data_IF_762732809674
#
_entry.id   IF_762732809674
#
_cell.length_a   1.000
_cell.length_b   1.000
_cell.length_c   1.000
_cell.angle_alpha   90.00
_cell.angle_beta   90.00
_cell.angle_gamma   90.00
#
_symmetry.space_group_name_H-M   'P 1'
#
loop_
_entity.id
_entity.type
_entity.pdbx_description
1 polymer ?
#
# COMPACT_ATOMS: atom_id res chain seq x y z
N UNK A 1 5.62 6.28 5.39
CA UNK A 1 4.38 5.68 4.97
C UNK A 1 4.03 6.26 3.54
N UNK A 2 4.02 5.27 2.65
CA UNK A 2 3.67 5.62 1.44
C UNK A 2 2.38 5.72 1.53
N UNK A 3 2.02 6.74 0.45
CA UNK A 3 0.32 6.82 -0.04
C UNK A 3 0.04 7.33 -1.51
N UNK A 4 -0.24 7.17 -1.90
CA UNK A 4 -0.98 7.08 -3.85
C UNK A 4 -1.43 7.72 -4.11
N UNK A 5 -2.81 8.47 -2.98
CA UNK A 5 -2.90 9.54 -3.05
C UNK A 5 -2.56 11.18 -2.85
N UNK A 6 -2.66 11.58 -3.92
CA UNK A 6 -1.45 12.97 -3.80
C UNK A 6 -2.79 14.02 -2.99
N UNK A 7 -4.31 13.83 -3.25
CA UNK A 7 -4.96 14.43 -2.36
C UNK A 7 -4.93 14.12 -0.51
N UNK A 8 -4.54 12.81 -0.24
CA UNK A 8 -4.44 12.62 0.87
C UNK A 8 -3.11 13.11 1.56
N UNK A 9 -2.37 12.87 0.94
CA UNK A 9 -0.47 13.76 1.15
C UNK A 9 -1.17 15.23 1.18
N UNK A 10 -1.78 15.75 0.45
CA UNK A 10 -2.03 17.33 0.70
C UNK A 10 -2.60 17.78 1.63
N UNK A 11 -3.72 17.03 2.22
CA UNK A 11 -4.96 16.89 2.93
C UNK A 11 -3.69 17.23 4.44
N UNK A 12 -2.84 16.12 4.20
CA UNK A 12 -2.21 16.01 5.80
C UNK A 12 -1.36 16.96 6.02
N UNK A 13 -0.91 17.72 5.08
CA UNK A 13 0.12 18.83 5.30
C UNK A 13 -0.24 20.16 5.13
N UNK A 14 -1.59 20.40 4.43
CA UNK A 14 -2.15 21.48 3.98
C UNK A 14 -3.77 21.55 4.45
N UNK A 15 -4.96 21.87 5.34
CA UNK A 15 -6.08 21.70 5.17
C UNK A 15 -6.93 22.21 4.09
N UNK A 16 -7.01 22.35 3.11
CA UNK A 16 -8.03 23.15 2.02
C UNK A 16 -9.10 21.91 2.53
N UNK A 17 -10.12 22.90 2.64
CA UNK A 17 -11.47 21.91 2.66
C UNK A 17 -12.24 21.41 2.39
N UNK A 18 -12.18 20.13 1.86
CA UNK A 18 -13.24 19.80 0.69
C UNK A 18 -14.13 18.05 1.76
N UNK A 19 -15.45 18.67 1.74
CA UNK A 19 -16.67 17.69 2.15
C UNK A 19 -16.67 16.68 3.41
N UNK A 20 -17.11 16.99 4.01
CA UNK A 20 -17.93 16.43 4.97
C UNK A 20 -18.05 14.91 5.24
N UNK A 21 -16.94 13.94 5.03
CA UNK A 21 -17.85 12.69 5.58
C UNK A 21 -17.04 12.15 6.68
N UNK A 22 -17.71 11.62 7.91
CA UNK A 22 -17.05 11.10 9.09
C UNK A 22 -16.17 10.36 8.97
N UNK A 23 -15.83 9.47 8.15
CA UNK A 23 -14.72 8.84 7.64
C UNK A 23 -13.55 8.93 7.31
N UNK A 24 -13.25 9.92 6.76
CA UNK A 24 -12.47 10.78 6.34
C UNK A 24 -11.66 11.62 7.38
N UNK A 25 -12.71 12.19 7.74
CA UNK A 25 -12.53 13.48 9.10
C UNK A 25 -11.45 12.47 10.15
N UNK A 26 -11.64 11.19 10.43
CA UNK A 26 -11.31 10.43 11.99
C UNK A 26 -10.21 10.03 11.21
N UNK A 27 -9.97 9.44 9.95
CA UNK A 27 -8.56 9.13 9.52
C UNK A 27 -7.51 9.97 9.57
N UNK A 28 -7.42 11.21 8.77
CA UNK A 28 -7.15 12.74 8.34
C UNK A 28 -6.49 12.44 10.12
N UNK A 29 -7.41 13.25 11.06
CA UNK A 29 -7.14 13.54 12.21
C UNK A 29 -6.47 12.51 12.61
N UNK A 30 -6.34 11.40 12.45
CA UNK A 30 -5.18 10.90 13.13
C UNK A 30 -4.29 10.66 12.13
N UNK A 31 -3.85 10.38 10.91
CA UNK A 31 -2.81 10.75 10.15
C UNK A 31 -1.73 12.15 10.78
N UNK A 32 -3.09 13.32 10.62
CA UNK A 32 -1.84 14.38 10.99
C UNK A 32 -1.64 14.70 12.05
N UNK A 33 -2.29 14.20 13.22
CA UNK A 33 -1.35 14.60 14.23
C UNK A 33 -0.24 13.40 14.34
N UNK A 34 -0.11 12.19 14.06
CA UNK A 34 1.08 11.35 14.11
C UNK A 34 2.08 11.89 12.96
N UNK A 35 1.72 12.76 11.77
CA UNK A 35 2.44 13.28 10.96
C UNK A 35 3.29 14.77 11.86
N UNK A 36 2.49 15.48 12.64
CA UNK A 36 2.88 16.84 13.22
C UNK A 36 3.84 16.47 14.53
N UNK A 37 3.35 15.66 14.84
CA UNK A 37 4.30 14.97 16.23
C UNK A 37 5.89 14.01 15.82
N UNK A 38 5.82 13.87 13.74
CA UNK A 38 7.42 13.72 13.26
C UNK A 38 7.37 12.03 13.44
N UNK A 39 6.04 11.16 14.00
CA UNK A 39 5.52 9.93 14.41
C UNK A 39 5.29 9.68 12.78
N UNK A 40 5.38 9.83 11.72
CA UNK A 40 4.67 9.07 10.46
C UNK A 40 5.13 10.68 9.39
N UNK A 41 6.37 10.07 8.03
CA UNK A 41 5.83 10.58 7.02
C UNK A 41 5.72 10.32 6.05
N UNK A 42 4.73 11.26 5.36
CA UNK A 42 4.15 10.80 4.54
C UNK A 42 4.97 10.66 2.50
N UNK A 43 5.00 9.78 2.07
CA UNK A 43 5.92 9.93 0.38
C UNK A 43 4.79 9.14 -0.81
N UNK A 44 4.73 10.06 -1.27
CA UNK A 44 3.96 9.59 -2.71
C UNK A 44 4.74 8.48 -3.34
N UNK A 45 3.86 7.60 -3.81
CA UNK A 45 4.42 6.39 -4.62
C UNK A 45 2.80 6.22 -5.54
N UNK A 46 3.38 6.11 -7.11
CA UNK A 46 2.41 6.01 -7.51
C UNK A 46 1.49 4.73 -7.75
N UNK A 47 0.14 4.66 -8.07
CA UNK A 47 -0.65 3.56 -7.56
C UNK A 47 0.00 2.46 -8.02
N UNK A 48 0.79 2.21 -9.19
CA UNK A 48 1.19 1.30 -9.93
C UNK A 48 2.41 0.66 -9.45
N UNK A 49 2.95 1.56 -8.26
CA UNK A 49 3.81 0.19 -7.04
C UNK A 49 3.49 0.68 -5.54
N UNK A 50 2.19 0.76 -5.44
CA UNK A 50 1.56 0.35 -4.11
C UNK A 50 1.32 -0.75 -3.61
N UNK A 51 2.33 -1.55 -3.06
CA UNK A 51 2.06 -2.60 -2.51
C UNK A 51 0.77 -3.01 -1.87
N UNK A 52 0.25 -1.98 -1.05
CA UNK A 52 -1.12 -2.54 -0.21
C UNK A 52 -1.87 -2.44 -1.00
N UNK A 53 -2.07 -2.35 -2.16
CA UNK A 53 -3.13 -2.42 -2.96
C UNK A 53 -3.24 -4.06 -3.19
N UNK A 54 -2.02 -4.55 -3.11
CA UNK A 54 -2.08 -6.37 -3.10
C UNK A 54 -3.26 -6.69 -1.81
N UNK A 55 -3.57 -6.15 -1.26
CA UNK A 55 -4.23 -6.81 0.03
C UNK A 55 -5.75 -6.05 0.35
N UNK A 56 -6.28 -4.78 -0.45
CA UNK A 56 -6.92 -4.03 -0.35
C UNK A 56 -7.73 -3.62 -1.39
N UNK A 57 -7.19 -3.95 -2.99
CA UNK A 57 -7.85 -3.89 -4.37
C UNK A 57 -8.39 -5.28 -5.07
N UNK A 58 -9.33 -5.70 -5.53
CA UNK A 58 -9.26 -6.56 -6.25
C UNK A 58 -8.77 -6.13 -7.79
N UNK A 59 -7.38 -6.79 -8.10
CA UNK A 59 -6.62 -6.64 -8.91
C UNK A 59 -6.71 -7.39 -9.81
N UNK A 60 -6.63 -6.87 -11.51
CA UNK A 60 -6.96 -7.61 -12.66
C UNK A 60 -5.31 -8.70 -12.56
N UNK A 61 -5.51 -9.90 -12.87
CA UNK A 61 -4.60 -10.72 -12.90
C UNK A 61 -3.01 -10.75 -13.05
N UNK A 62 -2.67 -9.59 -14.32
CA UNK A 62 -1.47 -9.34 -14.40
C UNK A 62 -0.83 -8.41 -13.44
N UNK A 63 -1.90 -7.55 -13.29
CA UNK A 63 -1.47 -5.90 -12.10
C UNK A 63 -1.35 -7.01 -10.63
N UNK A 64 -1.99 -7.89 -10.53
CA UNK A 64 -1.55 -8.95 -9.27
C UNK A 64 -0.42 -9.61 -9.00
N UNK A 65 0.11 -10.38 -10.08
CA UNK A 65 0.84 -11.19 -10.18
C UNK A 65 2.62 -9.98 -10.42
N UNK A 66 1.99 -8.90 -11.02
CA UNK A 66 3.18 -7.45 -10.92
C UNK A 66 3.58 -7.18 -9.13
N UNK A 67 2.61 -7.18 -8.97
CA UNK A 67 2.75 -6.17 -7.37
C UNK A 67 2.93 -7.68 -6.84
N UNK A 68 2.75 -8.64 -6.50
CA UNK A 68 3.36 -10.21 -6.05
C UNK A 68 4.53 -10.51 -6.09
N UNK A 69 5.58 -9.91 -7.70
CA UNK A 69 6.82 -10.38 -7.80
C UNK A 69 7.65 -9.18 -7.41
N UNK A 70 6.58 -8.40 -7.24
CA UNK A 70 7.80 -6.80 -6.25
C UNK A 70 7.55 -6.57 -5.10
N UNK A 71 6.75 -7.99 -4.22
CA UNK A 71 6.80 -8.61 -2.60
C UNK A 71 7.39 -8.99 -2.74
N UNK A 72 7.97 -9.78 -3.80
CA UNK A 72 9.41 -11.09 -3.16
C UNK A 72 8.39 -12.17 -3.41
N UNK A 73 7.78 -12.10 -3.62
CA UNK A 73 6.85 -13.54 -3.31
C UNK A 73 7.26 -14.21 -5.19
N UNK A 74 6.90 -15.63 -5.20
CA UNK A 74 6.83 -15.99 -6.00
C UNK A 74 5.90 -17.21 -6.35
N UNK A 75 4.85 -17.13 -7.40
CA UNK A 75 4.13 -18.57 -7.06
C UNK A 75 4.99 -19.76 -7.79
N UNK A 76 5.56 -20.93 -7.28
CA UNK A 76 5.95 -22.03 -7.37
C UNK A 76 4.91 -22.72 -8.39
N UNK A 77 5.48 -23.67 -9.30
CA UNK A 77 4.57 -24.74 -9.71
C UNK A 77 4.78 -25.87 -8.60
N UNK A 78 4.15 -27.09 -9.01
CA UNK A 78 4.19 -27.88 -7.86
C UNK A 78 5.33 -28.79 -7.84
N UNK A 79 6.14 -29.10 -9.09
CA UNK A 79 7.44 -29.29 -9.61
C UNK A 79 8.70 -28.53 -8.74
N UNK A 80 8.43 -27.10 -9.26
CA UNK A 80 9.63 -26.46 -8.36
C UNK A 80 9.43 -26.61 -6.62
N UNK A 81 8.10 -26.68 -6.08
CA UNK A 81 7.92 -27.01 -5.07
C UNK A 81 8.51 -28.12 -4.20
N UNK A 82 8.59 -29.23 -5.18
CA UNK A 82 8.88 -30.44 -4.79
C UNK A 82 10.49 -30.28 -4.81
N UNK A 83 10.97 -29.67 -5.96
CA UNK A 83 12.82 -29.76 -5.87
C UNK A 83 12.90 -28.40 -4.58
N UNK A 84 12.47 -27.35 -4.27
CA UNK A 84 12.52 -26.78 -2.99
C UNK A 84 12.72 -27.88 -2.05
N UNK A 85 11.55 -28.71 -1.63
CA UNK A 85 11.42 -28.80 -0.31
C UNK A 85 12.67 -30.71 -0.33
N UNK A 86 13.07 -30.95 -1.48
CA UNK A 86 13.92 -31.70 -1.87
C UNK A 86 15.73 -31.43 -1.45
N UNK A 87 15.70 -29.90 -1.72
CA UNK A 87 16.78 -29.28 -1.39
C UNK A 87 17.22 -28.72 0.14
N UNK A 88 15.67 -28.63 1.06
CA UNK A 88 16.22 -28.66 2.05
C UNK A 88 15.93 -29.96 3.16
N UNK A 89 15.52 -30.92 2.63
CA UNK A 89 16.16 -32.19 3.41
C UNK A 89 17.27 -32.91 3.52
#
# INVERSE_FOLDING_TARGET
MYCDSKAAIAISCNPVHHSRTKHIDVLYLFIKEKVKKGIVELFFVSTEYQLADLFTKALPVERFQYLFRRFGMRCLTPSELEALANKFA
#
